data_IF_425379793942
#
_entry.id   IF_425379793942
#
_cell.length_a   1.000
_cell.length_b   1.000
_cell.length_c   1.000
_cell.angle_alpha   90.00
_cell.angle_beta   90.00
_cell.angle_gamma   90.00
#
_symmetry.space_group_name_H-M   'P 1'
#
loop_
_entity.id
_entity.type
_entity.pdbx_description
1 polymer ?
#
# COMPACT_ATOMS: atom_id res chain seq x y z
N UNK A 1 15.69 4.34 -14.34
CA UNK A 1 14.57 4.87 -12.99
C UNK A 1 15.49 5.81 -12.41
N UNK A 2 15.06 6.61 -11.95
CA UNK A 2 15.01 7.59 -10.71
C UNK A 2 13.78 7.84 -10.11
N UNK A 3 13.93 7.52 -8.81
CA UNK A 3 12.44 7.42 -7.73
C UNK A 3 13.38 8.05 -6.67
N UNK A 4 12.70 8.92 -5.91
CA UNK A 4 12.95 9.16 -4.38
C UNK A 4 11.63 9.68 -3.47
N UNK A 5 11.32 8.11 -2.78
CA UNK A 5 10.51 8.28 -1.45
C UNK A 5 10.79 8.33 -0.12
N UNK A 6 10.14 9.68 0.23
CA UNK A 6 10.03 9.89 1.72
C UNK A 6 9.60 8.87 2.70
N UNK A 7 10.29 8.98 4.09
CA UNK A 7 9.96 8.23 4.53
C UNK A 7 8.59 8.61 5.45
N UNK A 8 8.07 7.49 5.60
CA UNK A 8 6.26 7.67 6.25
C UNK A 8 5.60 8.07 4.66
N UNK A 9 5.57 8.11 3.62
CA UNK A 9 4.73 8.71 2.68
C UNK A 9 4.03 7.30 2.06
N UNK A 10 2.99 7.84 1.28
CA UNK A 10 2.54 6.46 0.81
C UNK A 10 2.79 7.19 -0.51
N UNK A 11 3.50 6.28 -1.46
CA UNK A 11 3.78 6.77 -2.59
C UNK A 11 2.79 5.90 -3.72
N UNK A 12 2.11 6.33 -5.06
CA UNK A 12 1.81 5.69 -5.46
C UNK A 12 2.23 5.38 -7.21
N UNK A 13 2.13 4.13 -7.56
CA UNK A 13 2.68 4.32 -9.25
C UNK A 13 1.61 3.83 -10.12
N UNK A 14 1.39 4.76 -10.71
CA UNK A 14 0.19 4.30 -12.08
C UNK A 14 0.92 4.11 -13.16
N UNK A 15 -0.06 3.91 -14.03
CA UNK A 15 1.20 3.50 -15.29
C UNK A 15 0.48 2.31 -15.91
N UNK A 16 0.50 2.35 -17.54
CA UNK A 16 -0.27 1.40 -18.51
C UNK A 16 0.30 -0.27 -18.27
N UNK A 17 -0.17 -1.17 -18.58
CA UNK A 17 -0.23 -2.75 -18.16
C UNK A 17 1.69 -3.05 -19.04
N UNK A 18 2.26 -3.77 -19.12
CA UNK A 18 3.10 -4.34 -19.43
C UNK A 18 4.42 -3.30 -19.39
N UNK A 19 4.46 -1.66 -18.50
CA UNK A 19 5.60 -0.90 -18.42
C UNK A 19 6.37 -1.35 -17.94
N UNK A 20 6.55 -2.39 -16.65
CA UNK A 20 7.70 -2.81 -16.32
C UNK A 20 7.28 -2.65 -14.59
N UNK A 21 6.03 -1.87 -14.34
CA UNK A 21 5.66 -1.44 -12.66
C UNK A 21 6.27 -2.83 -11.57
N UNK A 22 5.67 -3.81 -12.03
CA UNK A 22 6.11 -5.02 -11.21
C UNK A 22 7.07 -5.81 -10.78
N UNK A 23 8.17 -5.50 -12.48
CA UNK A 23 9.24 -5.65 -12.74
C UNK A 23 9.96 -4.18 -11.64
N UNK A 24 9.90 -3.25 -11.67
CA UNK A 24 10.56 -2.25 -10.65
C UNK A 24 10.09 -2.71 -9.76
N UNK A 25 9.03 -3.05 -9.16
CA UNK A 25 9.23 -3.37 -7.73
C UNK A 25 9.77 -4.41 -6.72
N UNK A 26 10.00 -5.75 -8.39
CA UNK A 26 10.74 -7.10 -7.74
C UNK A 26 12.29 -6.54 -7.83
N UNK A 27 12.73 -5.53 -8.35
CA UNK A 27 14.06 -5.07 -8.06
C UNK A 27 14.43 -4.32 -6.57
N UNK A 28 13.08 -3.76 -6.21
CA UNK A 28 13.06 -2.94 -4.97
C UNK A 28 12.82 -4.11 -3.50
N UNK A 29 12.27 -5.12 -3.97
CA UNK A 29 11.81 -6.29 -3.17
C UNK A 29 12.98 -6.98 -3.12
N UNK A 30 14.17 -6.99 -4.15
CA UNK A 30 15.37 -7.85 -3.83
C UNK A 30 15.04 -8.58 -4.49
N UNK A 31 14.17 -9.20 -5.21
CA UNK A 31 13.51 -10.43 -5.55
C UNK A 31 14.73 -10.69 -6.72
N UNK A 32 14.56 -9.96 -7.86
CA UNK A 32 15.95 -9.44 -8.70
C UNK A 32 16.99 -8.29 -8.44
N UNK A 33 18.02 -8.63 -9.14
CA UNK A 33 18.98 -7.73 -9.21
C UNK A 33 19.10 -6.52 -10.26
N UNK A 34 18.93 -5.29 -10.47
CA UNK A 34 19.46 -4.38 -11.60
C UNK A 34 20.64 -4.39 -12.19
N UNK A 35 20.23 -4.54 -13.81
CA UNK A 35 21.54 -4.75 -14.39
C UNK A 35 22.55 -3.39 -14.24
N UNK A 36 21.83 -2.22 -14.02
CA UNK A 36 23.02 -0.67 -13.84
C UNK A 36 21.73 -0.21 -12.92
N UNK A 37 22.91 0.55 -12.20
CA UNK A 37 22.17 1.37 -11.10
C UNK A 37 21.80 1.07 -9.72
N UNK A 38 21.71 1.44 -8.62
CA UNK A 38 21.80 1.27 -7.33
C UNK A 38 20.42 1.83 -6.81
N UNK A 39 20.37 0.68 -5.74
CA UNK A 39 18.62 1.23 -5.04
C UNK A 39 19.61 1.33 -3.49
N UNK A 40 19.01 2.36 -2.51
CA UNK A 40 19.28 2.88 -1.77
C UNK A 40 18.04 2.59 -0.69
N UNK A 41 18.26 2.02 0.56
CA UNK A 41 17.07 1.79 1.48
C UNK A 41 17.39 2.85 2.69
N UNK A 42 17.07 3.97 3.17
CA UNK A 42 17.55 4.83 4.51
C UNK A 42 18.71 4.65 4.40
N UNK A 43 19.13 5.57 3.08
CA UNK A 43 20.88 5.56 2.69
C UNK A 43 22.08 4.51 2.72
N UNK A 44 21.12 3.00 2.72
CA UNK A 44 22.43 2.05 2.75
C UNK A 44 21.93 1.14 1.31
N UNK A 45 22.37 0.82 0.61
CA UNK A 45 22.41 0.29 -0.69
C UNK A 45 22.24 -1.20 -0.36
N UNK A 46 20.60 -1.91 -1.15
CA UNK A 46 19.84 -2.75 -0.76
C UNK A 46 20.55 -4.06 -1.04
N UNK A 47 22.12 -3.76 -1.85
CA UNK A 47 22.92 -5.36 -1.93
C UNK A 47 23.41 -5.42 -0.71
N UNK A 48 23.40 -4.74 0.59
CA UNK A 48 24.70 -4.37 1.73
C UNK A 48 23.86 -5.17 2.77
N UNK A 49 22.32 -5.56 2.82
CA UNK A 49 21.58 -5.76 3.58
C UNK A 49 21.24 -7.39 3.61
N UNK A 50 21.68 -8.28 4.95
CA UNK A 50 21.69 -9.48 5.03
C UNK A 50 20.06 -9.77 4.26
N UNK A 51 19.09 -11.06 4.51
CA UNK A 51 18.26 -11.17 3.79
C UNK A 51 17.68 -11.16 5.43
N UNK A 52 18.25 -11.46 5.94
CA UNK A 52 17.64 -11.35 7.79
C UNK A 52 17.41 -10.19 8.24
N UNK A 53 18.19 -9.15 7.56
CA UNK A 53 18.36 -7.45 8.34
C UNK A 53 17.13 -7.19 7.37
N UNK A 54 17.01 -7.63 5.75
CA UNK A 54 15.97 -6.70 5.12
C UNK A 54 14.42 -7.46 5.35
N UNK A 55 14.51 -8.49 5.62
CA UNK A 55 13.03 -8.98 5.55
C UNK A 55 12.65 -9.50 6.54
N UNK A 56 13.23 -9.10 7.86
CA UNK A 56 13.02 -9.33 9.26
C UNK A 56 12.75 -7.94 10.20
N UNK A 57 11.66 -7.25 9.78
CA UNK A 57 11.11 -5.82 10.23
C UNK A 57 11.60 -4.91 9.65
N UNK A 58 12.69 -4.80 8.53
CA UNK A 58 12.57 -3.74 7.63
C UNK A 58 11.77 -3.38 6.22
N UNK A 59 11.70 -4.84 5.34
CA UNK A 59 10.74 -4.62 4.09
C UNK A 59 9.83 -6.00 3.97
N UNK A 60 8.69 -5.38 3.72
CA UNK A 60 7.44 -6.42 3.51
C UNK A 60 7.16 -5.90 2.45
N UNK A 61 6.76 -7.11 1.79
CA UNK A 61 5.98 -7.03 0.40
C UNK A 61 4.91 -7.94 -0.05
N UNK A 62 3.84 -7.20 -0.02
CA UNK A 62 2.87 -7.80 -0.67
C UNK A 62 2.52 -8.19 -2.24
N UNK A 63 2.48 -9.23 -2.45
CA UNK A 63 2.22 -10.01 -3.89
C UNK A 63 0.62 -9.53 -4.42
N UNK A 64 0.95 -9.49 -5.94
CA UNK A 64 -0.52 -9.11 -7.21
C UNK A 64 -1.19 -10.53 -5.98
N UNK A 65 -0.70 -11.75 -6.62
CA UNK A 65 -1.23 -13.02 -5.91
C UNK A 65 -1.18 -13.68 -4.32
N UNK A 66 -2.01 -13.12 -3.52
CA UNK A 66 -2.14 -13.24 -2.25
C UNK A 66 -1.87 -14.73 -2.13
N UNK A 67 -2.15 -15.43 -2.18
CA UNK A 67 -2.18 -16.98 -2.32
C UNK A 67 -0.74 -17.59 -2.17
N UNK A 68 0.10 -17.10 -2.98
CA UNK A 68 1.47 -17.48 -2.84
C UNK A 68 2.24 -16.79 -1.57
N UNK A 69 1.44 -16.13 -0.73
CA UNK A 69 1.68 -16.11 0.99
C UNK A 69 1.39 -17.19 1.80
N UNK A 70 0.87 -18.44 1.09
CA UNK A 70 -0.19 -19.44 2.14
C UNK A 70 0.48 -20.58 2.43
N UNK A 71 1.10 -20.99 3.17
CA UNK A 71 1.52 -21.85 3.35
C UNK A 71 1.13 -23.18 4.29
N UNK A 72 -0.11 -22.69 5.35
CA UNK A 72 -0.37 -23.54 6.47
C UNK A 72 -2.38 -24.05 5.85
N UNK A 73 -2.48 -24.84 7.06
CA UNK A 73 -3.71 -25.40 6.61
C UNK A 73 -5.19 -24.58 7.10
N UNK A 74 -4.90 -23.47 7.99
CA UNK A 74 -5.63 -22.77 8.29
C UNK A 74 -5.24 -21.24 8.49
N UNK A 75 -5.84 -20.48 8.88
CA UNK A 75 -5.82 -19.01 8.61
C UNK A 75 -4.77 -18.51 10.00
N UNK A 76 -5.34 -19.26 11.25
CA UNK A 76 -4.47 -19.38 12.64
C UNK A 76 -3.48 -19.65 12.02
N UNK A 77 -3.16 -21.19 11.63
CA UNK A 77 -1.60 -21.74 11.77
C UNK A 77 -0.64 -20.77 10.60
N UNK A 78 -1.24 -20.13 9.60
CA UNK A 78 -0.43 -19.44 8.67
C UNK A 78 -0.07 -18.00 9.79
N UNK A 79 -0.82 -17.42 10.22
CA UNK A 79 -0.06 -16.24 11.06
C UNK A 79 0.29 -16.72 12.09
N UNK A 80 0.41 -17.31 12.81
CA UNK A 80 1.62 -18.15 13.91
C UNK A 80 2.44 -18.35 13.28
N UNK A 81 2.87 -18.93 12.61
CA UNK A 81 3.69 -19.43 11.73
C UNK A 81 4.85 -17.90 11.54
N UNK A 82 4.47 -17.38 10.75
CA UNK A 82 5.12 -15.81 10.74
C UNK A 82 5.81 -15.53 11.85
N UNK A 83 5.24 -15.66 13.01
CA UNK A 83 5.66 -15.02 14.45
C UNK A 83 6.55 -16.36 14.95
N UNK A 84 6.72 -17.54 14.79
CA UNK A 84 7.67 -18.35 15.13
C UNK A 84 8.43 -18.64 14.51
N UNK A 85 8.63 -18.72 13.21
CA UNK A 85 9.55 -18.32 12.47
C UNK A 85 10.79 -16.77 12.76
N UNK A 86 10.22 -15.97 13.41
CA UNK A 86 11.32 -14.71 13.85
C UNK A 86 12.36 -14.93 15.08
N UNK A 87 13.54 -14.72 14.86
CA UNK A 87 14.10 -14.56 15.94
C UNK A 87 14.02 -13.44 16.60
N UNK A 88 13.95 -13.20 17.66
CA UNK A 88 13.56 -11.53 18.54
C UNK A 88 14.42 -10.93 18.10
N UNK A 89 14.02 -9.99 17.35
CA UNK A 89 14.75 -8.39 17.24
C UNK A 89 13.72 -7.97 17.87
N UNK A 90 14.53 -6.52 18.85
CA UNK A 90 13.88 -5.23 19.39
C UNK A 90 13.62 -4.65 17.85
N UNK A 91 12.31 -3.72 17.68
CA UNK A 91 12.09 -3.22 16.35
C UNK A 91 11.84 -2.11 16.96
N UNK A 92 12.80 -0.45 16.70
CA UNK A 92 12.01 0.54 17.33
C UNK A 92 10.97 1.12 17.03
N UNK A 93 10.71 0.71 15.55
CA UNK A 93 9.59 1.02 15.07
C UNK A 93 8.05 0.38 15.33
N UNK A 94 8.27 -0.06 16.36
CA UNK A 94 6.98 -0.79 17.65
C UNK A 94 7.47 -0.80 18.94
N UNK A 95 7.14 -0.02 19.75
CA UNK A 95 7.48 0.26 20.91
C UNK A 95 6.94 -0.46 22.50
N UNK A 96 5.93 -1.58 21.75
CA UNK A 96 5.41 -2.21 22.79
C UNK A 96 6.24 -4.28 22.57
N UNK A 97 6.95 -4.65 23.27
CA UNK A 97 7.06 -5.99 23.62
C UNK A 97 5.65 -6.68 23.60
N UNK A 98 5.01 -6.63 22.82
CA UNK A 98 3.43 -7.34 22.36
C UNK A 98 3.88 -9.07 22.84
N UNK A 99 3.12 -9.57 23.58
CA UNK A 99 3.07 -11.29 23.31
C UNK A 99 2.58 -12.01 22.17
N UNK A 100 3.52 -12.84 21.60
CA UNK A 100 2.99 -13.64 20.55
C UNK A 100 1.68 -13.27 20.10
N UNK A 101 0.76 -13.72 20.99
CA UNK A 101 -0.34 -13.91 20.81
C UNK A 101 -1.43 -12.27 20.95
N UNK A 102 -1.03 -11.57 21.44
CA UNK A 102 -1.84 -10.02 21.62
C UNK A 102 -1.27 -9.55 20.24
N UNK A 103 -0.15 -9.82 19.65
CA UNK A 103 0.36 -9.43 18.24
C UNK A 103 -0.76 -9.86 17.12
N UNK A 104 -1.25 -11.44 17.36
CA UNK A 104 -2.01 -12.05 16.54
C UNK A 104 -3.28 -11.36 16.50
N UNK A 105 -3.72 -11.21 17.83
CA UNK A 105 -5.15 -10.78 17.93
C UNK A 105 -5.24 -9.27 17.61
N UNK A 106 -4.06 -8.59 17.67
CA UNK A 106 -4.28 -7.24 17.28
C UNK A 106 -4.40 -7.21 15.89
N UNK A 107 -3.00 -8.37 14.82
CA UNK A 107 -3.67 -7.81 13.49
C UNK A 107 -5.00 -8.55 12.98
N UNK A 108 -5.67 -9.49 13.68
CA UNK A 108 -6.76 -10.20 13.29
C UNK A 108 -7.73 -9.38 13.59
N UNK A 109 -7.96 -8.74 14.39
CA UNK A 109 -8.64 -7.22 14.72
C UNK A 109 -8.84 -6.25 13.65
N UNK A 110 -7.62 -6.03 13.33
CA UNK A 110 -7.06 -4.74 12.37
C UNK A 110 -7.61 -5.28 10.77
N UNK A 111 -7.32 -6.45 10.57
CA UNK A 111 -7.31 -6.95 9.03
C UNK A 111 -9.26 -7.80 9.03
N UNK A 112 -9.73 -7.87 10.02
CA UNK A 112 -11.30 -8.53 10.26
C UNK A 112 -10.87 -9.58 9.83
N UNK A 113 -10.33 -10.85 10.67
CA UNK A 113 -10.19 -12.01 10.26
C UNK A 113 -10.79 -12.52 11.08
N UNK A 114 -11.49 -12.11 12.26
CA UNK A 114 -12.02 -13.28 13.61
C UNK A 114 -12.87 -14.24 13.42
N UNK A 115 -13.51 -14.27 12.34
CA UNK A 115 -14.66 -14.81 11.91
C UNK A 115 -14.19 -16.50 11.35
N UNK A 116 -12.61 -16.08 10.35
CA UNK A 116 -12.16 -17.02 9.65
C UNK A 116 -11.04 -17.73 9.80
N UNK A 117 -10.54 -17.77 11.14
CA UNK A 117 -9.16 -18.27 11.54
C UNK A 117 -9.39 -20.08 11.51
N UNK A 118 -10.21 -20.70 11.40
CA UNK A 118 -10.24 -21.76 11.45
C UNK A 118 -10.46 -22.54 10.02
N UNK A 119 -10.52 -21.43 9.35
CA UNK A 119 -11.24 -21.62 7.63
C UNK A 119 -9.70 -22.13 6.84
N UNK A 120 -9.46 -22.61 5.85
CA UNK A 120 -8.24 -23.09 4.59
C UNK A 120 -8.16 -21.83 4.07
N UNK A 121 -6.67 -21.14 4.04
CA UNK A 121 -6.72 -19.46 3.19
C UNK A 121 -6.99 -19.83 2.04
N UNK A 122 -7.36 -20.65 0.82
CA UNK A 122 -8.08 -21.42 -0.22
C UNK A 122 -9.40 -21.20 -0.50
N UNK A 123 -9.80 -21.43 0.95
CA UNK A 123 -11.70 -21.29 0.72
C UNK A 123 -12.06 -19.96 0.93
N UNK A 124 -11.26 -19.06 1.32
CA UNK A 124 -11.66 -17.47 1.54
C UNK A 124 -11.57 -16.84 0.25
N UNK A 125 -12.73 -15.95 0.45
CA UNK A 125 -12.82 -14.76 -1.07
C UNK A 125 -11.55 -14.55 -1.40
N UNK A 126 -11.95 -13.62 -2.82
CA UNK A 126 -10.44 -12.97 -2.60
C UNK A 126 -10.57 -11.44 -2.11
N UNK A 127 -10.95 -10.63 -1.50
CA UNK A 127 -11.37 -9.94 -0.72
C UNK A 127 -10.62 -10.42 0.84
N UNK A 128 -10.51 -11.36 1.42
CA UNK A 128 -10.34 -12.05 2.76
C UNK A 128 -9.02 -12.60 2.57
N UNK A 129 -9.09 -13.23 0.93
CA UNK A 129 -7.09 -13.78 0.68
C UNK A 129 -6.24 -12.37 0.50
N UNK A 130 -6.95 -11.20 0.45
CA UNK A 130 -6.31 -9.69 0.51
C UNK A 130 -6.00 -9.67 2.08
N UNK A 131 -6.67 -9.53 2.57
CA UNK A 131 -6.84 -9.12 3.96
C UNK A 131 -5.94 -10.09 4.76
N UNK A 132 -6.07 -11.51 4.06
CA UNK A 132 -4.67 -12.87 5.33
C UNK A 132 -3.23 -12.24 4.55
N UNK A 133 -3.42 -11.85 3.61
CA UNK A 133 -1.99 -11.61 3.06
C UNK A 133 -1.15 -10.05 3.64
N UNK A 134 -2.07 -9.23 4.32
CA UNK A 134 -1.79 -8.03 4.52
C UNK A 134 -1.46 -8.08 5.79
N UNK A 135 -2.46 -8.95 6.73
CA UNK A 135 -2.11 -9.64 7.79
C UNK A 135 -0.50 -10.16 8.13
N UNK A 136 -0.28 -11.32 7.46
CA UNK A 136 1.13 -11.78 7.71
C UNK A 136 2.11 -10.99 7.15
N UNK A 137 1.92 -9.83 5.89
CA UNK A 137 3.20 -9.26 6.32
C UNK A 137 3.34 -8.15 7.19
N UNK A 138 2.01 -6.95 7.78
CA UNK A 138 2.12 -6.65 9.00
C UNK A 138 2.62 -7.11 10.09
N UNK A 139 2.21 -8.50 10.64
CA UNK A 139 3.01 -8.95 11.81
C UNK A 139 4.86 -8.95 11.35
N UNK A 140 5.28 -8.92 9.97
CA UNK A 140 6.54 -9.04 10.01
C UNK A 140 7.30 -7.65 10.55
N UNK A 141 5.99 -6.51 10.88
CA UNK A 141 6.50 -4.93 11.30
C UNK A 141 7.23 -4.24 10.32
N UNK A 142 6.98 -4.04 8.81
CA UNK A 142 7.54 -3.59 8.04
C UNK A 142 7.85 -2.35 8.31
N UNK A 143 9.69 -1.42 8.05
CA UNK A 143 9.34 -0.10 8.27
C UNK A 143 9.04 0.30 6.78
N UNK A 144 8.98 -0.32 5.52
CA UNK A 144 8.91 -0.03 3.99
C UNK A 144 8.33 -1.53 3.89
N UNK A 145 6.83 -0.82 3.31
CA UNK A 145 5.77 -1.78 2.63
C UNK A 145 5.55 -1.52 1.21
N UNK A 146 6.00 -2.59 0.53
CA UNK A 146 5.39 -3.07 -1.10
C UNK A 146 4.01 -3.74 -1.31
N UNK A 147 3.59 -2.87 -1.74
CA UNK A 147 2.61 -3.74 -2.43
C UNK A 147 2.20 -3.30 -3.90
N UNK A 148 1.64 -4.71 -4.51
CA UNK A 148 1.37 -4.56 -5.78
C UNK A 148 0.05 -5.39 -6.32
N UNK A 149 -1.15 -4.11 -6.61
CA UNK A 149 -2.39 -4.27 -6.60
C UNK A 149 -2.97 -4.33 -5.63
N UNK A 150 -2.76 -3.60 -4.62
CA UNK A 150 -3.32 -4.26 -3.22
C UNK A 150 -5.15 -3.80 -3.17
N UNK A 151 -5.86 -3.56 -4.54
CA UNK A 151 -6.91 -3.02 -4.06
C UNK A 151 -7.25 -4.03 -5.35
N UNK A 152 -6.89 -5.31 -5.61
CA UNK A 152 -7.74 -5.94 -7.22
C UNK A 152 -8.39 -7.16 -6.26
N UNK A 153 -9.79 -7.08 -6.87
CA UNK A 153 -10.77 -8.32 -6.21
C UNK A 153 -11.25 -8.21 -4.94
N UNK A 154 -11.20 -6.77 -4.44
CA UNK A 154 -11.57 -6.26 -2.76
C UNK A 154 -13.00 -5.28 -3.28
N UNK A 155 -13.94 -5.10 -2.89
CA UNK A 155 -15.42 -3.92 -2.57
C UNK A 155 -14.73 -2.73 -1.89
N UNK A 156 -15.81 -1.85 -2.50
CA UNK A 156 -15.57 -0.45 -1.96
C UNK A 156 -15.30 -0.40 -0.82
N UNK A 157 -15.59 -0.94 0.37
CA UNK A 157 -16.36 -0.72 1.23
C UNK A 157 -14.55 -1.10 2.16
N UNK A 158 -14.04 -2.24 1.68
CA UNK A 158 -12.87 -3.05 2.19
C UNK A 158 -11.58 -2.28 1.49
N UNK A 159 -11.95 -1.30 0.27
CA UNK A 159 -11.05 -0.63 0.09
C UNK A 159 -11.00 1.09 0.86
N UNK A 160 -11.58 1.16 1.56
CA UNK A 160 -11.53 2.41 2.23
C UNK A 160 -10.99 1.99 3.55
N UNK A 161 -11.51 0.90 4.29
CA UNK A 161 -10.61 0.10 4.96
C UNK A 161 -9.35 0.10 5.22
N UNK A 162 -8.68 -0.52 4.05
CA UNK A 162 -7.02 -0.66 3.54
C UNK A 162 -7.01 0.92 3.56
N UNK A 163 -7.54 1.78 2.86
CA UNK A 163 -6.91 2.96 3.17
C UNK A 163 -6.64 3.82 4.54
N UNK A 164 -7.86 3.60 5.09
CA UNK A 164 -7.77 4.01 6.78
C UNK A 164 -6.25 2.88 7.46
N UNK A 165 -6.27 1.73 6.88
CA UNK A 165 -4.90 1.10 7.64
C UNK A 165 -3.75 1.20 7.25
N UNK A 166 -3.86 1.39 5.66
CA UNK A 166 -2.40 2.45 5.09
C UNK A 166 -2.12 3.90 6.02
N UNK A 167 -2.58 4.60 6.08
CA UNK A 167 -2.64 5.89 7.06
C UNK A 167 -2.27 5.60 8.24
N UNK A 168 -2.73 4.63 8.84
CA UNK A 168 -2.45 4.71 10.24
C UNK A 168 -0.86 4.72 10.13
N UNK A 169 -0.51 3.29 9.32
CA UNK A 169 0.61 3.24 9.20
C UNK A 169 1.96 3.80 8.71
N UNK A 170 1.55 5.03 7.89
CA UNK A 170 2.31 6.08 7.44
C UNK A 170 2.46 6.83 8.32
N UNK A 171 1.55 7.46 9.35
CA UNK A 171 1.45 8.54 10.60
C UNK A 171 1.87 7.52 11.55
N UNK A 172 2.40 6.34 11.74
CA UNK A 172 3.52 5.79 12.37
C UNK A 172 4.92 5.43 11.96
N UNK A 173 4.96 6.05 10.63
CA UNK A 173 6.68 5.80 10.17
C UNK A 173 6.90 5.04 8.77
N UNK A 174 6.13 4.18 8.55
CA UNK A 174 6.03 3.20 8.12
C UNK A 174 5.61 3.95 6.46
N UNK A 175 6.52 3.59 5.35
CA UNK A 175 6.68 4.07 4.24
C UNK A 175 6.26 2.90 3.29
N UNK A 176 4.98 2.77 2.66
CA UNK A 176 4.25 2.82 1.69
C UNK A 176 4.67 3.00 0.04
N UNK A 177 4.61 2.24 -0.88
CA UNK A 177 4.81 1.91 -1.88
C UNK A 177 4.32 0.92 -2.36
N UNK A 178 3.18 1.46 -3.40
CA UNK A 178 2.08 0.87 -4.11
C UNK A 178 2.06 1.21 -5.20
N UNK A 179 2.08 -0.14 -6.07
CA UNK A 179 1.69 0.20 -7.39
C UNK A 179 -0.23 -0.33 -7.95
N UNK A 180 -0.80 0.46 -8.39
CA UNK A 180 -2.30 0.34 -8.35
C UNK A 180 -2.62 0.65 -9.66
N UNK A 181 -4.02 -0.04 -9.90
CA UNK A 181 -4.82 0.93 -11.41
C UNK A 181 -5.70 1.61 -11.01
N UNK A 182 -6.10 1.60 -9.61
CA UNK A 182 -7.42 2.09 -8.98
C UNK A 182 -6.96 3.38 -8.97
N UNK A 183 -7.35 4.56 -9.24
CA UNK A 183 -6.93 5.77 -9.68
C UNK A 183 -7.48 6.80 -8.54
N UNK A 184 -8.66 6.08 -8.03
CA UNK A 184 -9.76 6.68 -6.90
C UNK A 184 -9.37 6.66 -5.77
N UNK A 185 -8.85 5.22 -5.55
CA UNK A 185 -7.81 4.52 -4.29
C UNK A 185 -6.53 5.82 -4.36
N UNK A 186 -6.05 5.43 -5.09
CA UNK A 186 -4.83 6.53 -5.35
C UNK A 186 -4.58 7.83 -5.22
N UNK A 187 -6.20 8.15 -5.84
CA UNK A 187 -6.22 10.04 -5.30
C UNK A 187 -6.29 10.26 -3.89
N UNK A 188 -7.29 9.48 -3.29
CA UNK A 188 -7.97 9.11 -2.06
C UNK A 188 -6.67 9.16 -0.65
N UNK A 189 -5.49 8.52 -1.33
CA UNK A 189 -4.75 7.94 0.62
C UNK A 189 -3.36 7.80 -0.25
N UNK A 190 -2.61 8.22 -1.28
CA UNK A 190 -1.48 8.42 -1.69
C UNK A 190 -1.19 9.82 -1.16
N UNK A 191 -0.55 10.61 -1.23
CA UNK A 191 0.39 12.12 -0.55
C UNK A 191 1.04 11.91 -1.96
N UNK A 192 2.13 11.45 -2.72
CA UNK A 192 2.74 11.54 -3.76
C UNK A 192 2.24 10.13 -5.22
N UNK A 193 1.92 10.80 -6.20
CA UNK A 193 2.16 9.68 -7.00
C UNK A 193 2.48 9.82 -8.66
N UNK A 194 3.58 9.05 -8.74
CA UNK A 194 4.97 8.78 -10.14
C UNK A 194 3.76 8.22 -11.36
N UNK A 195 3.73 8.65 -12.94
CA UNK A 195 3.35 7.81 -13.63
C UNK A 195 4.41 7.21 -14.17
N UNK A 196 4.46 5.43 -14.33
CA UNK A 196 5.50 4.80 -14.60
C UNK A 196 5.15 4.71 -15.99
N UNK A 197 6.41 4.82 -16.84
CA UNK A 197 5.90 4.59 -18.63
C UNK A 197 7.29 3.94 -19.20
N UNK A 198 7.61 3.49 -19.69
CA UNK A 198 8.56 2.57 -20.78
C UNK A 198 9.65 2.40 -19.67
N UNK A 199 9.39 1.45 -18.68
CA UNK A 199 11.09 1.48 -17.69
C UNK A 199 11.51 2.17 -16.62
N UNK A 200 10.60 4.06 -16.44
CA UNK A 200 10.74 5.08 -15.75
C UNK A 200 9.58 5.71 -14.88
N UNK A 201 9.68 6.43 -14.19
CA UNK A 201 9.14 7.26 -13.63
C UNK A 201 9.13 9.16 -14.32
N UNK A 202 8.67 9.26 -15.11
CA UNK A 202 7.88 10.35 -16.18
C UNK A 202 7.85 11.73 -15.16
N UNK A 203 6.98 11.40 -14.38
CA UNK A 203 6.66 12.30 -13.65
C UNK A 203 6.33 11.96 -12.34
N UNK A 204 6.51 12.88 -11.30
CA UNK A 204 5.85 12.54 -9.87
C UNK A 204 5.20 13.35 -8.61
N UNK A 205 4.28 14.16 -8.23
CA UNK A 205 3.46 14.88 -8.26
C UNK A 205 2.39 14.63 -6.38
N UNK A 206 2.85 15.38 -5.88
CA UNK A 206 1.25 15.43 -4.94
C UNK A 206 0.47 15.05 -5.62
N UNK A 207 -0.35 13.37 -4.86
CA UNK A 207 -1.70 13.20 -5.79
C UNK A 207 -2.67 14.22 -6.03
N UNK A 208 -3.57 14.69 -5.25
CA UNK A 208 -4.06 15.87 -5.54
C UNK A 208 -3.97 16.76 -6.96
N UNK A 209 -2.75 16.96 -7.07
CA UNK A 209 -2.27 17.90 -8.05
C UNK A 209 -1.78 17.22 -9.31
N UNK A 210 -1.24 16.03 -9.03
CA UNK A 210 -1.11 14.71 -10.50
C UNK A 210 -2.83 14.35 -11.22
N UNK A 211 -3.40 14.31 -10.16
CA UNK A 211 -4.79 13.73 -10.93
C UNK A 211 -5.75 14.72 -11.12
N UNK A 212 -5.47 16.15 -11.07
CA UNK A 212 -5.94 17.22 -11.41
C UNK A 212 -5.68 17.69 -12.49
N UNK A 213 -4.37 17.52 -12.56
CA UNK A 213 -3.46 18.49 -14.34
C UNK A 213 -3.30 16.71 -15.09
N UNK A 214 -3.82 15.70 -14.91
CA UNK A 214 -3.47 14.41 -15.64
C UNK A 214 -5.29 14.63 -16.22
N UNK A 215 -5.02 14.74 -18.15
CA UNK A 215 -6.34 13.95 -18.67
C UNK A 215 -6.53 12.56 -18.82
N UNK A 216 -5.04 11.98 -18.54
CA UNK A 216 -5.82 10.18 -18.86
C UNK A 216 -5.20 9.72 -17.45
N UNK A 217 -4.49 9.83 -16.65
CA UNK A 217 -5.03 9.41 -15.60
C UNK A 217 -5.62 10.10 -14.27
N UNK A 218 -6.53 10.77 -14.73
CA UNK A 218 -7.70 11.38 -13.65
C UNK A 218 -8.80 10.49 -12.79
N UNK A 219 -9.29 10.89 -11.98
CA UNK A 219 -10.42 10.51 -11.55
C UNK A 219 -12.02 10.55 -11.90
N UNK A 220 -12.92 9.62 -12.09
CA UNK A 220 -14.04 9.89 -12.63
C UNK A 220 -14.69 11.26 -11.84
N UNK A 221 -14.53 11.34 -10.43
CA UNK A 221 -14.97 12.63 -10.10
C UNK A 221 -14.30 13.95 -10.18
N UNK A 222 -13.00 14.03 -10.71
CA UNK A 222 -12.60 14.97 -11.58
C UNK A 222 -13.01 15.49 -13.02
N UNK A 223 -13.27 14.31 -13.67
CA UNK A 223 -13.71 14.35 -15.28
C UNK A 223 -15.08 15.28 -15.39
N UNK A 224 -16.17 14.65 -14.22
CA UNK A 224 -17.57 14.90 -13.91
C UNK A 224 -17.14 16.58 -13.53
N UNK A 225 -16.26 16.89 -13.01
CA UNK A 225 -16.38 18.18 -11.87
C UNK A 225 -15.32 18.99 -12.66
N UNK A 226 -14.19 18.93 -13.58
CA UNK A 226 -13.10 19.73 -13.58
C UNK A 226 -13.19 21.29 -14.05
N UNK A 227 -14.43 21.31 -15.08
CA UNK A 227 -14.96 22.61 -15.70
C UNK A 227 -15.55 23.66 -14.58
N UNK A 228 -15.81 23.48 -13.89
CA UNK A 228 -16.80 24.14 -12.17
C UNK A 228 -15.45 24.17 -10.89
N UNK A 229 -14.65 22.57 -11.11
CA UNK A 229 -14.35 22.69 -9.54
C UNK A 229 -12.73 21.91 -10.30
N UNK A 230 -11.94 22.62 -11.16
CA UNK A 230 -10.72 22.01 -11.60
C UNK A 230 -9.60 21.06 -11.11
N UNK A 231 -9.60 21.35 -9.48
CA UNK A 231 -8.59 21.07 -7.95
C UNK A 231 -9.24 19.96 -7.24
N UNK A 232 -10.69 19.69 -7.54
CA UNK A 232 -11.65 18.38 -6.69
C UNK A 232 -11.37 17.20 -7.14
N UNK A 233 -11.00 16.64 -6.80
CA UNK A 233 -10.26 14.89 -7.23
C UNK A 233 -10.90 13.64 -6.61
N UNK A 234 -11.45 14.09 -5.84
CA UNK A 234 -12.18 12.78 -4.73
C UNK A 234 -13.73 13.43 -5.09
N UNK A 235 -14.65 12.28 -4.67
CA UNK A 235 -16.22 12.96 -4.37
C UNK A 235 -16.22 13.31 -3.38
N UNK A 236 -16.03 13.15 -2.36
CA UNK A 236 -15.95 14.72 -1.05
C UNK A 236 -15.05 15.89 -1.50
N UNK A 237 -13.92 15.79 -2.06
CA UNK A 237 -13.91 17.22 -3.05
C UNK A 237 -14.69 18.19 -3.40
N UNK A 238 -15.23 17.10 -4.64
CA UNK A 238 -16.81 17.39 -5.42
C UNK A 238 -17.73 17.90 -4.44
N UNK A 239 -18.12 17.37 -3.46
CA UNK A 239 -19.27 17.44 -2.70
C UNK A 239 -18.90 18.73 -1.52
N UNK A 240 -17.51 19.00 -1.21
CA UNK A 240 -17.00 19.90 -0.30
C UNK A 240 -17.44 21.32 -1.19
N UNK A 241 -16.87 21.08 -2.53
CA UNK A 241 -16.67 22.65 -3.42
C UNK A 241 -17.97 22.98 -3.78
N UNK A 242 -19.50 22.01 -3.70
CA UNK A 242 -20.75 22.32 -4.09
C UNK A 242 -21.37 22.88 -2.75
N UNK A 243 -21.07 22.38 -1.92
CA UNK A 243 -21.60 23.01 -0.30
C UNK A 243 -20.96 24.51 -0.10
N UNK A 244 -19.63 24.45 -0.49
CA UNK A 244 -18.93 26.22 -0.30
C UNK A 244 -19.59 26.70 -0.93
N UNK A 245 -20.07 26.69 -2.17
CA UNK A 245 -20.51 27.54 -2.96
C UNK A 245 -21.92 27.86 -3.12
N UNK A 246 -23.04 26.81 -2.47
CA UNK A 246 -24.26 26.95 -1.89
C UNK A 246 -24.15 27.95 -0.23
N UNK A 247 -23.19 27.98 0.28
CA UNK A 247 -23.17 28.72 1.64
C UNK A 247 -22.51 29.99 1.13
N UNK A 248 -22.09 30.27 0.13
CA UNK A 248 -21.71 31.70 -0.13
C UNK A 248 -23.18 32.66 -1.01
N UNK A 249 -23.64 31.69 -1.80
CA UNK A 249 -24.72 32.12 -2.52
C UNK A 249 -26.48 32.81 -1.57
N UNK A 250 -25.57 31.91 -0.57
CA UNK A 250 -27.31 32.19 0.36
C UNK A 250 -26.86 33.27 1.31
N UNK A 251 -25.07 33.83 1.64
CA UNK A 251 -24.59 35.00 2.36
C UNK A 251 -24.63 36.09 1.77
N UNK A 252 -24.88 35.89 0.11
CA UNK A 252 -25.19 37.57 -0.62
C UNK A 252 -26.63 37.68 -0.98
#
# INVERSE_FOLDING_TARGET
LSLDIKKGEIFAVVGGNGTGKSTAMSLIARIRFPYRGKIYLEGKEIGKYSDDDLYHGFLGVMPQNPQSLFVKKTVREDLYEVIDGKRERKSEAYPIEMKKKDAVEGIVSLTRLEGLLDRHPYDLSGGEQQRLALAKVLLLRPKILLMDEPTKGIDNHYKKELGEILRKLSEHGVTILMISHDVEFCAQYADRTGLFFQGNVVTSEESKKFFAGNNFYTTAANRMARNYFPNAVTVEDVVKAINQTEEEAVSC
#
